data_IF_570165607370
#
_entry.id   IF_570165607370
#
_cell.length_a   1.000
_cell.length_b   1.000
_cell.length_c   1.000
_cell.angle_alpha   90.00
_cell.angle_beta   90.00
_cell.angle_gamma   90.00
#
_symmetry.space_group_name_H-M   'P 1'
#
loop_
_entity.id
_entity.type
_entity.pdbx_description
1 polymer ?
#
# COMPACT_ATOMS: atom_id res chain seq x y z
N UNK A 1 28.36 6.14 15.23
CA UNK A 1 27.49 6.06 14.01
C UNK A 1 26.04 6.24 14.54
N UNK A 2 25.26 6.90 13.83
CA UNK A 2 24.01 7.49 14.51
C UNK A 2 23.11 6.85 14.16
N UNK A 3 22.02 5.97 15.24
CA UNK A 3 20.72 5.59 14.62
C UNK A 3 20.44 6.05 12.97
N UNK A 4 19.88 7.26 12.45
CA UNK A 4 20.00 7.41 10.99
C UNK A 4 20.06 6.48 10.04
N UNK A 5 21.55 6.41 10.04
CA UNK A 5 22.61 6.02 9.05
C UNK A 5 21.79 4.78 8.95
N UNK A 6 22.07 3.69 10.21
CA UNK A 6 21.90 2.25 10.42
C UNK A 6 20.83 1.67 9.84
N UNK A 7 19.48 2.76 9.83
CA UNK A 7 18.14 2.50 9.25
C UNK A 7 18.32 2.56 8.07
N UNK A 8 19.46 3.77 7.35
CA UNK A 8 19.40 4.10 5.73
C UNK A 8 20.17 2.58 4.91
N UNK A 9 21.21 2.36 6.07
CA UNK A 9 22.27 1.29 5.12
C UNK A 9 21.26 -0.07 5.31
N UNK A 10 20.16 -0.59 5.98
CA UNK A 10 19.91 -1.49 6.29
C UNK A 10 18.04 -0.85 5.17
N UNK A 11 17.78 -0.48 4.79
CA UNK A 11 16.67 0.02 3.91
C UNK A 11 17.25 -0.52 2.52
N UNK A 12 18.47 0.29 2.05
CA UNK A 12 19.52 -0.22 0.87
C UNK A 12 19.58 -1.51 0.51
N UNK A 13 19.85 -2.21 1.89
CA UNK A 13 20.10 -3.80 1.74
C UNK A 13 19.05 -4.78 1.60
N UNK A 14 17.93 -3.79 2.03
CA UNK A 14 16.81 -4.38 1.87
C UNK A 14 16.03 -4.36 0.57
N UNK A 15 16.29 -3.26 -0.08
CA UNK A 15 15.46 -2.89 -1.33
C UNK A 15 16.32 -3.38 -2.28
N UNK A 16 17.70 -3.64 -1.96
CA UNK A 16 18.90 -4.49 -2.85
C UNK A 16 18.33 -6.37 -3.31
N UNK A 17 17.80 -6.44 -1.69
CA UNK A 17 18.06 -7.85 -1.75
C UNK A 17 16.36 -8.48 -2.04
N UNK A 18 15.78 -7.16 -1.59
CA UNK A 18 13.99 -7.39 -2.27
C UNK A 18 13.74 -7.73 -3.77
N UNK A 19 15.06 -7.16 -4.65
CA UNK A 19 15.17 -6.87 -5.96
C UNK A 19 15.16 -8.54 -6.62
N UNK A 20 16.22 -9.11 -5.61
CA UNK A 20 16.39 -10.59 -5.87
C UNK A 20 16.12 -11.41 -5.19
N UNK A 21 14.81 -10.98 -4.15
CA UNK A 21 14.18 -11.91 -3.88
C UNK A 21 12.74 -12.32 -4.19
N UNK A 22 12.35 -11.60 -5.35
CA UNK A 22 11.39 -11.16 -5.61
C UNK A 22 11.30 -12.82 -6.31
N UNK A 23 9.54 -13.68 -5.71
CA UNK A 23 9.07 -14.63 -5.91
C UNK A 23 8.43 -14.86 -7.69
N UNK A 24 9.12 -15.35 -8.40
CA UNK A 24 8.51 -15.54 -9.56
C UNK A 24 8.74 -17.15 -9.85
N UNK A 25 7.72 -18.09 -10.31
CA UNK A 25 7.30 -19.48 -10.75
C UNK A 25 7.38 -19.19 -12.12
N UNK A 26 7.42 -20.63 -12.52
CA UNK A 26 7.23 -20.90 -14.14
C UNK A 26 5.73 -21.01 -14.43
N UNK A 27 5.36 -20.81 -15.60
CA UNK A 27 3.97 -21.02 -16.16
C UNK A 27 3.90 -22.56 -15.44
N UNK A 28 4.80 -23.39 -16.24
CA UNK A 28 4.83 -25.12 -16.14
C UNK A 28 4.44 -25.47 -14.63
N UNK A 29 4.67 -24.51 -13.36
CA UNK A 29 4.78 -24.66 -12.10
C UNK A 29 3.53 -23.92 -11.33
N UNK A 30 2.65 -23.43 -12.25
CA UNK A 30 1.54 -22.90 -11.90
C UNK A 30 0.27 -23.67 -12.52
N UNK A 31 -0.96 -23.72 -11.75
CA UNK A 31 -1.86 -24.42 -12.52
C UNK A 31 -3.48 -23.24 -12.19
N UNK A 32 -4.15 -23.05 -13.08
CA UNK A 32 -5.13 -22.30 -12.69
C UNK A 32 -6.04 -22.62 -11.13
N UNK A 33 -6.50 -20.96 -10.91
CA UNK A 33 -7.04 -21.37 -9.36
C UNK A 33 -8.66 -20.97 -10.08
N UNK A 34 -9.59 -22.29 -9.96
CA UNK A 34 -10.74 -22.36 -10.48
C UNK A 34 -12.01 -22.14 -8.82
N UNK A 35 -11.93 -20.77 -9.01
CA UNK A 35 -12.77 -20.14 -7.65
C UNK A 35 -14.00 -21.03 -8.11
N UNK A 36 -14.49 -21.79 -7.08
CA UNK A 36 -15.79 -22.40 -7.19
C UNK A 36 -17.06 -21.25 -6.70
N UNK A 37 -17.95 -20.86 -7.65
CA UNK A 37 -18.99 -20.09 -7.39
C UNK A 37 -19.18 -19.67 -5.78
N UNK A 38 -19.61 -21.02 -5.07
CA UNK A 38 -20.18 -20.79 -4.15
C UNK A 38 -18.96 -19.94 -2.28
N UNK A 39 -17.52 -20.31 -2.34
CA UNK A 39 -16.75 -20.11 -1.31
C UNK A 39 -16.20 -19.06 -1.65
N UNK A 40 -16.20 -18.36 -2.99
CA UNK A 40 -15.00 -17.16 -3.17
C UNK A 40 -15.67 -15.86 -3.41
N UNK A 41 -17.29 -16.30 -4.00
CA UNK A 41 -17.97 -15.17 -4.31
C UNK A 41 -18.53 -14.28 -2.84
N UNK A 42 -18.44 -15.27 -2.21
CA UNK A 42 -18.61 -14.60 -0.49
C UNK A 42 -17.40 -14.07 0.35
N UNK A 43 -16.04 -14.33 -0.04
CA UNK A 43 -14.66 -13.44 -0.12
C UNK A 43 -14.20 -12.47 -0.60
N UNK A 44 -14.88 -12.52 -2.03
CA UNK A 44 -14.76 -11.40 -2.46
C UNK A 44 -15.73 -10.43 -3.66
N UNK A 45 -16.36 -10.05 -3.13
CA UNK A 45 -17.95 -9.80 -3.76
C UNK A 45 -17.66 -9.18 -4.90
N UNK A 46 -17.84 -9.51 -5.87
CA UNK A 46 -18.49 -9.20 -7.42
C UNK A 46 -16.70 -9.35 -7.85
N UNK A 47 -15.80 -8.49 -7.34
CA UNK A 47 -14.46 -8.07 -8.21
C UNK A 47 -14.15 -8.84 -9.08
N UNK A 48 -13.65 -10.28 -8.46
CA UNK A 48 -13.04 -11.77 -9.61
C UNK A 48 -14.37 -12.05 -10.10
N UNK A 49 -15.48 -12.08 -10.40
CA UNK A 49 -16.09 -12.71 -10.84
C UNK A 49 -16.84 -11.79 -11.85
N UNK A 50 -17.06 -12.47 -13.64
CA UNK A 50 -17.27 -12.33 -14.79
C UNK A 50 -17.47 -10.70 -15.00
N UNK A 51 -16.75 -9.76 -14.14
CA UNK A 51 -16.77 -8.55 -15.29
C UNK A 51 -15.36 -8.52 -15.45
N UNK A 52 -14.18 -8.40 -15.13
CA UNK A 52 -12.82 -8.05 -15.38
C UNK A 52 -12.00 -9.05 -15.90
N UNK A 53 -12.46 -10.14 -15.83
CA UNK A 53 -11.05 -11.37 -17.06
C UNK A 53 -9.93 -11.67 -16.19
N UNK A 54 -9.78 -11.17 -14.86
CA UNK A 54 -8.51 -11.56 -14.14
C UNK A 54 -8.28 -13.13 -14.37
N UNK A 55 -6.95 -13.17 -14.79
CA UNK A 55 -6.57 -14.90 -14.43
C UNK A 55 -5.98 -14.97 -13.03
N UNK A 56 -5.98 -15.67 -12.30
CA UNK A 56 -5.54 -16.69 -10.61
C UNK A 56 -5.17 -17.74 -11.14
N UNK A 57 -3.88 -17.98 -10.70
CA UNK A 57 -3.12 -18.60 -10.53
C UNK A 57 -2.11 -19.38 -9.57
N UNK A 58 -2.24 -20.65 -8.60
CA UNK A 58 -1.52 -21.16 -7.42
C UNK A 58 -0.46 -22.25 -8.14
N UNK A 59 0.40 -22.57 -6.64
CA UNK A 59 1.34 -23.13 -7.53
C UNK A 59 0.84 -24.49 -7.30
N UNK A 60 1.05 -25.87 -8.60
CA UNK A 60 0.71 -27.27 -8.31
C UNK A 60 1.09 -27.73 -7.04
N UNK A 61 0.25 -28.95 -6.89
CA UNK A 61 0.49 -29.41 -5.55
C UNK A 61 1.88 -29.90 -5.40
N UNK A 62 2.83 -30.64 -6.65
CA UNK A 62 4.03 -31.05 -6.65
C UNK A 62 4.89 -29.75 -5.79
N UNK A 63 4.49 -28.44 -5.93
CA UNK A 63 5.52 -27.40 -5.43
C UNK A 63 5.32 -27.01 -4.05
N UNK A 64 3.97 -27.36 -3.40
CA UNK A 64 3.94 -27.26 -2.01
C UNK A 64 4.52 -28.45 -1.44
N UNK A 65 5.31 -28.05 -0.23
CA UNK A 65 6.68 -28.92 0.65
C UNK A 65 6.24 -29.44 1.63
N UNK A 66 4.59 -28.87 2.20
CA UNK A 66 4.23 -28.60 3.28
C UNK A 66 2.76 -28.52 3.39
N UNK A 67 1.83 -29.83 4.27
CA UNK A 67 0.55 -30.20 4.33
C UNK A 67 0.21 -28.52 4.85
N UNK A 68 -1.21 -28.47 3.93
CA UNK A 68 -1.47 -27.39 4.86
C UNK A 68 -2.71 -27.87 6.51
N UNK A 69 -2.59 -27.19 7.06
CA UNK A 69 -3.29 -27.34 9.06
C UNK A 69 -3.37 -26.12 9.14
N UNK A 70 -4.77 -26.71 10.48
CA UNK A 70 -5.46 -25.29 11.22
C UNK A 70 -4.11 -24.74 11.51
N UNK A 71 -2.63 -25.22 12.02
CA UNK A 71 -2.26 -24.78 13.08
C UNK A 71 -0.94 -24.21 12.37
N UNK A 72 -0.76 -24.60 11.27
CA UNK A 72 0.44 -24.31 10.37
C UNK A 72 0.56 -24.05 8.64
N UNK A 73 1.23 -22.84 8.30
CA UNK A 73 1.49 -23.01 6.93
C UNK A 73 2.38 -22.64 6.53
N UNK A 74 2.81 -22.64 4.70
CA UNK A 74 3.83 -21.79 4.21
C UNK A 74 4.09 -21.50 3.37
N UNK A 75 4.86 -20.20 2.28
CA UNK A 75 5.01 -19.48 1.76
C UNK A 75 3.88 -20.03 0.60
N UNK A 76 5.10 -21.35 0.01
CA UNK A 76 4.69 -21.78 -1.43
C UNK A 76 2.93 -22.45 -1.01
N UNK A 77 2.21 -22.75 -0.13
CA UNK A 77 1.00 -22.88 -0.07
C UNK A 77 0.23 -21.80 -0.51
N UNK A 78 0.48 -20.47 0.10
CA UNK A 78 -0.50 -19.72 0.43
C UNK A 78 0.00 -18.47 -1.42
N UNK A 79 0.89 -18.76 -1.95
CA UNK A 79 1.40 -18.48 -3.15
C UNK A 79 0.07 -18.17 -4.10
N UNK A 80 0.09 -17.08 -4.88
CA UNK A 80 -0.93 -16.53 -6.07
C UNK A 80 -0.47 -15.84 -6.81
N UNK A 81 -0.46 -16.17 -7.54
CA UNK A 81 -0.40 -15.22 -8.57
C UNK A 81 -1.64 -14.55 -9.54
N UNK A 82 -2.14 -13.29 -9.92
CA UNK A 82 -3.19 -12.28 -10.08
C UNK A 82 -2.11 -11.94 -11.68
N UNK A 83 -2.94 -12.25 -12.60
CA UNK A 83 -2.44 -11.76 -14.05
C UNK A 83 -3.55 -10.71 -14.50
N UNK A 84 -3.36 -9.52 -14.93
CA UNK A 84 -4.52 -8.03 -15.15
C UNK A 84 -3.96 -8.03 -16.36
N UNK A 85 -5.08 -8.81 -17.10
CA UNK A 85 -4.65 -8.79 -19.08
C UNK A 85 -4.79 -7.80 -20.12
N UNK A 86 -4.44 -6.10 -19.00
CA UNK A 86 -4.58 -5.36 -20.14
C UNK A 86 -4.04 -4.54 -21.07
N UNK A 87 -2.96 -5.39 -21.43
CA UNK A 87 -1.88 -5.31 -22.65
C UNK A 87 -3.18 -6.07 -23.89
N UNK A 88 -4.14 -6.93 -23.47
CA UNK A 88 -5.21 -7.41 -24.73
C UNK A 88 -6.23 -6.74 -24.63
N UNK A 89 -6.99 -6.85 -23.38
CA UNK A 89 -8.15 -6.46 -23.20
C UNK A 89 -8.76 -5.08 -22.84
N UNK A 90 -8.91 -4.30 -24.39
CA UNK A 90 -9.21 -2.71 -24.39
C UNK A 90 -10.67 -2.07 -23.22
N UNK A 91 -11.21 -2.80 -22.58
CA UNK A 91 -12.43 -2.90 -21.64
C UNK A 91 -11.78 -2.82 -20.46
N UNK A 92 -11.04 -3.86 -20.73
CA UNK A 92 -10.39 -3.91 -18.72
C UNK A 92 -9.28 -2.38 -18.95
N UNK A 93 -8.69 -2.55 -20.15
CA UNK A 93 -7.40 -1.16 -20.16
C UNK A 93 -7.84 0.00 -19.67
N UNK A 94 -8.97 0.19 -19.88
CA UNK A 94 -10.08 1.74 -19.61
C UNK A 94 -10.07 2.06 -18.15
N UNK A 95 -10.09 0.94 -17.60
CA UNK A 95 -10.22 0.93 -16.11
C UNK A 95 -9.22 1.10 -15.49
N UNK A 96 -7.77 1.33 -16.24
CA UNK A 96 -6.75 1.24 -15.46
C UNK A 96 -5.71 2.10 -15.82
N UNK A 97 -6.05 3.09 -17.46
CA UNK A 97 -5.50 4.25 -17.84
C UNK A 97 -5.83 5.35 -16.75
N UNK A 98 -4.49 5.92 -16.99
CA UNK A 98 -4.27 7.21 -16.20
C UNK A 98 -5.04 8.07 -17.67
N UNK A 99 -5.23 9.21 -17.35
CA UNK A 99 -5.84 10.25 -18.24
C UNK A 99 -4.91 10.74 -19.54
N UNK A 100 -4.61 10.65 -20.56
CA UNK A 100 -3.84 11.44 -21.15
C UNK A 100 -2.26 10.66 -21.57
N UNK A 101 -2.40 9.51 -20.90
CA UNK A 101 -0.66 8.72 -20.47
C UNK A 101 -0.98 7.27 -21.27
N UNK A 102 0.38 6.88 -21.10
CA UNK A 102 0.49 5.37 -21.47
C UNK A 102 0.64 4.67 -20.54
N UNK A 103 0.31 5.24 -19.64
CA UNK A 103 0.50 4.31 -17.80
C UNK A 103 -0.66 4.16 -17.06
N UNK A 104 -0.54 2.76 -16.38
CA UNK A 104 -1.81 2.74 -15.55
C UNK A 104 -1.81 3.73 -14.24
N UNK A 105 -3.12 3.20 -13.72
CA UNK A 105 -3.63 4.09 -12.44
C UNK A 105 -2.97 3.23 -11.57
N UNK A 106 -2.09 3.78 -10.26
CA UNK A 106 -1.05 3.18 -9.25
C UNK A 106 -2.31 2.96 -8.42
N UNK A 107 -3.53 3.86 -7.98
CA UNK A 107 -4.52 3.78 -6.73
C UNK A 107 -5.79 2.27 -7.30
N UNK A 108 -5.76 2.45 -8.87
CA UNK A 108 -5.95 1.06 -9.29
C UNK A 108 -5.43 0.11 -8.85
N UNK A 109 -4.44 -0.21 -9.29
CA UNK A 109 -3.41 -1.19 -8.87
C UNK A 109 -3.74 -1.84 -7.25
N UNK A 110 -3.02 -0.94 -6.39
CA UNK A 110 -3.58 -0.80 -5.00
C UNK A 110 -5.07 -1.69 -4.65
N UNK A 111 -5.76 -1.04 -5.13
CA UNK A 111 -7.15 -1.19 -4.96
C UNK A 111 -7.48 -2.66 -5.58
N UNK A 112 -6.92 -3.37 -6.38
CA UNK A 112 -7.04 -4.66 -7.15
C UNK A 112 -5.92 -5.31 -5.53
N UNK A 113 -4.68 -5.30 -5.76
CA UNK A 113 -3.87 -5.60 -4.46
C UNK A 113 -4.09 -6.04 -3.70
N UNK A 114 -4.66 -4.94 -2.42
CA UNK A 114 -5.52 -5.07 -1.12
C UNK A 114 -6.57 -6.51 -1.79
N UNK A 115 -7.45 -6.74 -2.74
CA UNK A 115 -8.54 -8.22 -3.08
C UNK A 115 -7.10 -9.24 -3.03
N UNK A 116 -6.34 -9.44 -3.70
CA UNK A 116 -5.59 -10.16 -3.28
C UNK A 116 -4.73 -10.71 -2.09
N UNK A 117 -4.12 -9.64 -1.81
CA UNK A 117 -3.71 -10.16 -0.41
C UNK A 117 -4.74 -10.02 0.60
N UNK A 118 -5.85 -9.70 0.45
CA UNK A 118 -7.02 -10.37 1.09
C UNK A 118 -7.60 -11.93 0.85
N UNK A 119 -7.41 -12.41 0.30
CA UNK A 119 -7.59 -13.54 -0.66
C UNK A 119 -6.22 -14.22 0.15
N UNK A 120 -4.96 -13.45 -0.17
CA UNK A 120 -3.97 -14.76 0.31
C UNK A 120 -3.56 -14.82 1.79
N UNK A 121 -3.91 -13.83 2.79
CA UNK A 121 -4.55 -13.58 4.12
C UNK A 121 -5.80 -14.89 4.36
N UNK A 122 -6.45 -14.93 4.07
CA UNK A 122 -7.85 -15.83 4.21
C UNK A 122 -7.46 -17.44 4.03
N UNK A 123 -6.50 -17.41 2.60
CA UNK A 123 -5.80 -18.71 1.97
C UNK A 123 -4.75 -19.32 3.52
N UNK A 124 -4.26 -18.29 4.05
CA UNK A 124 -3.20 -18.73 5.06
C UNK A 124 -4.16 -19.15 6.64
N UNK A 125 -5.02 -18.12 6.79
CA UNK A 125 -5.64 -18.36 7.86
C UNK A 125 -6.37 -19.32 7.93
N UNK A 126 -7.43 -20.55 6.81
CA UNK A 126 -7.93 -21.10 6.79
C UNK A 126 -7.36 -22.42 5.70
N UNK A 127 -7.53 -23.58 6.42
CA UNK A 127 -7.38 -24.79 5.52
C UNK A 127 -8.44 -24.97 5.00
N UNK A 128 -9.75 -24.79 5.35
CA UNK A 128 -11.16 -24.66 4.89
C UNK A 128 -11.79 -23.26 5.22
N UNK A 129 -12.45 -23.11 4.13
CA UNK A 129 -12.88 -21.35 4.07
C UNK A 129 -14.15 -21.61 5.07
N UNK A 130 -14.99 -23.01 5.62
CA UNK A 130 -16.24 -22.82 6.09
C UNK A 130 -16.00 -22.29 7.58
N UNK A 131 -14.96 -22.44 8.25
CA UNK A 131 -15.26 -22.18 9.55
C UNK A 131 -14.64 -20.31 9.37
N UNK A 132 -15.98 -19.43 9.26
CA UNK A 132 -16.03 -18.15 9.51
C UNK A 132 -15.68 -17.34 10.70
N UNK A 133 -15.18 -18.01 11.75
CA UNK A 133 -14.82 -16.69 13.05
C UNK A 133 -13.67 -15.90 13.12
N UNK A 134 -13.09 -15.69 11.65
CA UNK A 134 -11.92 -14.53 11.81
C UNK A 134 -12.61 -13.84 10.51
N UNK A 135 -12.28 -12.72 11.00
CA UNK A 135 -12.08 -11.50 9.59
C UNK A 135 -10.38 -10.78 9.59
N UNK A 136 -10.42 -10.78 8.25
CA UNK A 136 -8.84 -10.45 7.65
C UNK A 136 -8.84 -9.17 7.28
N UNK A 137 -8.64 -8.06 7.82
CA UNK A 137 -8.49 -6.53 7.65
C UNK A 137 -7.07 -5.93 7.36
N UNK A 138 -6.94 -4.83 6.53
CA UNK A 138 -5.43 -4.44 6.05
C UNK A 138 -5.31 -3.30 7.08
N UNK A 139 -4.16 -3.44 7.66
CA UNK A 139 -3.88 -2.55 8.85
C UNK A 139 -3.07 -1.72 7.90
N UNK A 140 -2.79 -2.04 7.19
CA UNK A 140 -0.97 -0.59 6.34
C UNK A 140 -1.11 -1.39 5.40
N UNK A 141 -0.30 -0.58 4.51
CA UNK A 141 0.63 -0.95 3.26
C UNK A 141 1.98 -0.26 3.68
N UNK A 142 2.91 -0.51 3.08
CA UNK A 142 4.87 -0.51 3.35
C UNK A 142 5.55 -0.80 2.45
N UNK A 143 6.75 -0.54 2.44
CA UNK A 143 7.47 -0.03 1.04
C UNK A 143 7.20 -0.50 0.03
N UNK A 144 5.85 0.33 -0.42
CA UNK A 144 5.97 0.44 -2.28
C UNK A 144 7.04 1.28 -2.73
N UNK A 145 7.94 -0.22 -3.10
CA UNK A 145 9.50 0.48 -3.75
C UNK A 145 8.74 0.16 -5.40
N UNK A 146 8.91 1.23 -6.60
CA UNK A 146 9.39 1.26 -7.37
C UNK A 146 10.56 0.87 -8.31
N UNK A 147 10.56 -0.03 -9.16
CA UNK A 147 12.11 -0.69 -9.64
C UNK A 147 11.58 0.08 -11.38
N UNK A 148 9.97 0.28 -11.86
CA UNK A 148 9.99 1.03 -13.12
C UNK A 148 9.41 2.97 -12.83
N UNK A 149 9.73 3.50 -13.52
CA UNK A 149 9.06 5.00 -13.22
C UNK A 149 7.12 4.59 -13.02
N UNK A 150 7.08 3.53 -14.13
CA UNK A 150 5.06 3.89 -14.75
C UNK A 150 5.31 2.21 -15.02
N UNK A 151 4.03 2.18 -14.81
CA UNK A 151 3.14 0.87 -15.89
C UNK A 151 2.75 1.08 -17.40
N UNK A 152 3.40 0.26 -17.48
CA UNK A 152 2.62 0.10 -19.71
C UNK A 152 1.12 -0.03 -19.36
N UNK A 153 0.48 0.64 -19.81
CA UNK A 153 -1.02 -0.28 -19.84
C UNK A 153 -1.21 -1.02 -21.08
N UNK A 154 -0.60 -1.09 -22.15
CA UNK A 154 -0.67 -1.72 -23.48
C UNK A 154 -0.09 -2.88 -22.79
N UNK A 155 0.54 -2.97 -22.00
CA UNK A 155 1.45 -4.67 -21.68
C UNK A 155 0.54 -5.30 -20.28
N UNK A 156 0.32 -6.25 -20.40
CA UNK A 156 -0.38 -7.01 -19.11
C UNK A 156 0.50 -7.16 -17.53
N UNK A 157 -0.15 -6.89 -16.50
CA UNK A 157 0.62 -7.03 -15.03
C UNK A 157 0.06 -8.20 -14.69
N UNK A 158 1.55 -8.72 -13.86
CA UNK A 158 1.34 -9.57 -13.65
C UNK A 158 1.50 -9.38 -11.82
N UNK A 159 0.91 -9.71 -10.49
CA UNK A 159 0.92 -9.58 -9.47
C UNK A 159 1.29 -11.23 -8.60
N UNK A 160 2.62 -11.15 -8.28
CA UNK A 160 2.71 -12.37 -7.15
C UNK A 160 2.62 -12.20 -5.66
N UNK A 161 1.59 -12.73 -5.02
CA UNK A 161 1.67 -12.47 -3.71
C UNK A 161 1.78 -13.46 -2.54
N UNK A 162 2.37 -13.70 -1.70
CA UNK A 162 2.70 -14.57 -0.99
C UNK A 162 2.64 -13.83 0.70
N UNK A 163 2.59 -15.32 1.61
CA UNK A 163 2.83 -14.64 3.06
C UNK A 163 3.99 -14.51 3.67
N UNK A 164 4.98 -13.55 4.22
CA UNK A 164 6.43 -13.57 4.00
C UNK A 164 6.19 -13.83 5.57
N UNK A 165 5.51 -13.03 6.28
CA UNK A 165 5.66 -13.25 7.98
C UNK A 165 4.37 -13.37 8.77
N UNK A 166 4.48 -13.70 10.02
CA UNK A 166 3.49 -13.86 10.74
C UNK A 166 3.82 -13.54 12.24
N UNK A 167 3.04 -12.83 12.84
CA UNK A 167 2.85 -12.68 13.85
C UNK A 167 2.01 -13.25 14.87
N UNK A 168 1.55 -12.85 16.15
CA UNK A 168 0.30 -13.56 17.01
C UNK A 168 -0.87 -13.54 16.14
N UNK A 169 -1.67 -12.82 15.56
CA UNK A 169 -2.92 -11.93 15.08
C UNK A 169 -2.40 -11.22 13.92
N UNK A 170 -1.05 -10.86 13.04
CA UNK A 170 -0.86 -10.44 12.18
C UNK A 170 0.00 -11.13 10.98
N UNK A 171 -0.75 -10.78 9.96
CA UNK A 171 0.21 -11.44 9.20
C UNK A 171 0.54 -10.54 7.73
N UNK A 172 1.85 -10.57 7.54
CA UNK A 172 2.73 -9.94 6.38
C UNK A 172 2.94 -10.07 5.16
N UNK A 173 2.14 -9.67 4.22
CA UNK A 173 2.00 -10.27 3.03
C UNK A 173 2.53 -9.71 1.33
N UNK A 174 4.05 -10.21 1.01
CA UNK A 174 4.10 -9.13 0.17
C UNK A 174 3.90 -9.52 -1.59
N UNK A 175 3.98 -8.53 -2.05
CA UNK A 175 3.57 -8.50 -3.72
C UNK A 175 4.36 -7.96 -4.53
N UNK A 176 4.68 -8.69 -5.21
CA UNK A 176 6.06 -8.51 -6.27
C UNK A 176 4.77 -8.21 -7.24
N UNK A 177 5.33 -7.21 -8.50
CA UNK A 177 4.85 -6.68 -9.73
C UNK A 177 5.79 -6.94 -10.89
N UNK A 178 5.27 -7.63 -11.41
CA UNK A 178 6.20 -7.75 -12.69
C UNK A 178 4.97 -7.07 -14.29
N UNK A 179 6.29 -6.66 -15.17
CA UNK A 179 5.72 -6.43 -16.37
C UNK A 179 6.83 -6.57 -17.60
N UNK A 180 5.99 -7.59 -18.46
CA UNK A 180 7.65 -7.74 -19.58
C UNK A 180 8.45 -9.12 -18.66
N UNK A 181 7.88 -9.95 -17.96
CA UNK A 181 8.95 -10.62 -16.93
C UNK A 181 9.85 -9.85 -16.13
N UNK A 182 9.71 -8.47 -16.21
CA UNK A 182 10.71 -7.97 -15.30
C UNK A 182 10.00 -7.31 -13.91
N UNK A 183 10.54 -7.44 -12.96
CA UNK A 183 10.10 -6.94 -11.47
C UNK A 183 9.62 -5.27 -11.76
N UNK A 184 8.78 -4.57 -11.66
CA UNK A 184 8.56 -3.15 -12.01
C UNK A 184 8.09 -2.47 -10.55
N UNK A 185 7.67 -3.58 -9.39
CA UNK A 185 7.56 -2.43 -7.94
C UNK A 185 7.48 -4.13 -7.40
N UNK A 186 7.65 -3.83 -5.75
CA UNK A 186 7.60 -4.69 -4.45
C UNK A 186 6.20 -3.96 -3.57
N UNK A 187 5.66 -4.53 -3.05
CA UNK A 187 4.82 -4.12 -1.59
C UNK A 187 4.27 -5.01 -0.53
N UNK A 188 4.56 -3.90 0.44
CA UNK A 188 4.34 -5.21 1.81
C UNK A 188 2.97 -4.89 2.33
N UNK A 189 2.05 -5.83 2.50
CA UNK A 189 0.83 -5.47 3.57
C UNK A 189 0.75 -5.79 4.16
N UNK A 190 0.37 -5.23 6.02
CA UNK A 190 0.28 -6.15 6.84
C UNK A 190 -1.30 -6.36 6.97
N UNK A 191 -1.70 -7.25 7.49
CA UNK A 191 -3.17 -7.65 7.69
C UNK A 191 -3.56 -8.27 9.17
N UNK A 192 -4.54 -7.88 9.47
CA UNK A 192 -4.74 -8.19 11.16
C UNK A 192 -5.81 -8.98 11.51
N UNK A 193 -5.93 -10.18 11.87
CA UNK A 193 -6.76 -11.22 12.23
C UNK A 193 -7.71 -10.88 12.71
N UNK A 194 -8.92 -11.02 13.03
CA UNK A 194 -10.00 -10.10 13.82
C UNK A 194 -11.28 -11.13 14.19
N UNK A 195 -11.83 -11.13 15.49
CA UNK A 195 -13.14 -12.13 15.85
C UNK A 195 -14.15 -11.39 14.79
N UNK A 196 -14.73 -12.33 13.65
CA UNK A 196 -15.87 -12.13 13.28
C UNK A 196 -16.86 -11.16 13.49
N UNK A 197 -17.41 -11.80 14.71
CA UNK A 197 -18.66 -11.29 15.67
C UNK A 197 -18.06 -10.27 16.36
N UNK A 198 -17.42 -10.08 17.09
CA UNK A 198 -16.56 -9.27 18.02
C UNK A 198 -15.49 -8.48 17.36
N UNK A 199 -15.45 -7.44 16.38
CA UNK A 199 -14.62 -6.76 15.72
C UNK A 199 -13.50 -6.43 15.96
N UNK A 200 -13.47 -6.04 17.20
CA UNK A 200 -12.63 -5.65 18.19
C UNK A 200 -11.23 -6.35 18.98
N UNK A 201 -11.54 -7.86 18.92
CA UNK A 201 -11.05 -8.87 19.49
C UNK A 201 -10.04 -9.41 18.30
N UNK A 202 -8.49 -9.40 18.72
CA UNK A 202 -7.38 -9.89 18.04
C UNK A 202 -7.73 -11.50 17.60
N UNK A 203 -7.94 -12.31 16.80
CA UNK A 203 -7.59 -13.64 16.66
C UNK A 203 -6.28 -14.54 16.14
N UNK A 204 -5.94 -15.21 16.51
CA UNK A 204 -4.43 -15.98 16.54
C UNK A 204 -4.71 -16.03 15.03
N UNK A 205 -3.45 -16.38 14.38
CA UNK A 205 -3.60 -16.73 12.68
C UNK A 205 -2.27 -18.55 13.11
N UNK A 206 -2.47 -19.40 11.89
CA UNK A 206 -1.58 -20.21 11.81
C UNK A 206 -0.19 -19.88 11.85
N UNK A 207 0.62 -20.36 12.61
CA UNK A 207 2.66 -19.92 12.27
C UNK A 207 2.49 -20.66 11.17
N UNK A 208 3.44 -19.31 10.28
CA UNK A 208 4.52 -19.79 9.54
C UNK A 208 6.06 -20.63 9.80
N UNK A 209 5.45 -21.61 8.75
CA UNK A 209 6.73 -22.62 8.85
C UNK A 209 7.88 -22.76 7.85
N UNK A 210 9.18 -22.64 8.02
CA UNK A 210 9.82 -22.62 7.27
C UNK A 210 9.96 -23.37 5.70
N UNK A 211 10.39 -22.62 4.69
CA UNK A 211 10.09 -23.12 3.19
C UNK A 211 10.78 -24.08 3.45
N UNK A 212 10.57 -25.72 2.59
CA UNK A 212 11.54 -26.75 2.45
C UNK A 212 11.83 -26.84 1.09
N UNK A 213 11.14 -25.70 -0.13
CA UNK A 213 11.59 -26.15 -1.44
C UNK A 213 12.73 -25.46 -1.91
N UNK A 214 13.45 -26.23 -2.66
CA UNK A 214 15.10 -25.56 -2.95
C UNK A 214 15.11 -24.49 -3.82
N UNK A 215 14.46 -24.35 -4.09
CA UNK A 215 14.29 -22.82 -5.02
C UNK A 215 13.80 -21.55 -4.54
N UNK A 216 13.18 -22.13 -3.73
CA UNK A 216 12.53 -20.47 -2.64
C UNK A 216 12.85 -20.81 -1.55
N UNK A 217 13.51 -21.59 -0.59
CA UNK A 217 13.93 -21.64 0.77
C UNK A 217 14.42 -20.42 1.40
N UNK A 218 15.54 -20.39 0.43
CA UNK A 218 16.80 -19.32 1.00
C UNK A 218 16.11 -17.88 0.64
N UNK A 219 15.18 -17.67 -0.20
CA UNK A 219 14.33 -16.40 -0.27
C UNK A 219 13.57 -16.29 0.64
N UNK A 220 12.59 -17.61 0.94
CA UNK A 220 11.73 -17.20 2.07
C UNK A 220 12.22 -16.87 3.28
N UNK A 221 13.52 -17.62 3.70
CA UNK A 221 13.96 -17.35 4.79
C UNK A 221 14.51 -15.96 5.26
N UNK A 222 14.81 -14.84 4.29
CA UNK A 222 15.54 -13.66 4.00
C UNK A 222 14.32 -12.91 4.07
N UNK A 223 12.97 -13.22 3.52
CA UNK A 223 11.89 -12.35 3.87
C UNK A 223 11.40 -12.53 5.12
N UNK A 224 11.21 -13.62 5.83
CA UNK A 224 10.71 -13.64 7.04
C UNK A 224 11.69 -12.84 7.90
N UNK A 225 13.22 -13.11 7.73
CA UNK A 225 13.98 -11.88 8.60
C UNK A 225 13.85 -10.36 8.48
N UNK A 226 13.33 -9.81 7.33
CA UNK A 226 12.68 -8.58 7.21
C UNK A 226 11.75 -8.04 6.92
N UNK A 227 10.31 -9.34 7.59
CA UNK A 227 9.40 -9.20 8.04
C UNK A 227 9.88 -8.59 9.75
N UNK A 228 10.56 -9.63 10.47
CA UNK A 228 10.91 -9.30 11.31
C UNK A 228 11.46 -7.77 11.85
N UNK A 229 12.61 -7.47 11.02
CA UNK A 229 13.06 -6.31 11.08
C UNK A 229 12.08 -4.83 10.52
N UNK A 230 10.99 -5.06 9.56
CA UNK A 230 10.13 -4.11 9.60
C UNK A 230 9.21 -3.90 10.26
N UNK A 231 8.76 -5.13 11.08
CA UNK A 231 7.88 -4.89 12.30
C UNK A 231 8.63 -4.23 13.20
N UNK A 232 9.69 -4.07 13.63
CA UNK A 232 10.62 -3.20 14.65
C UNK A 232 10.66 -1.69 14.01
N UNK A 233 11.27 -1.39 12.64
CA UNK A 233 11.19 -0.23 12.31
C UNK A 233 9.97 0.67 12.33
N UNK A 234 8.92 -0.34 11.93
CA UNK A 234 7.63 0.32 12.11
C UNK A 234 7.34 0.72 13.37
N UNK A 235 7.88 0.35 14.46
CA UNK A 235 7.69 0.68 15.70
C UNK A 235 8.17 2.30 15.85
N UNK A 236 9.76 1.86 15.82
CA UNK A 236 10.52 3.14 15.63
C UNK A 236 10.08 4.28 15.05
N UNK A 237 9.59 3.91 14.03
CA UNK A 237 9.44 5.69 12.99
C UNK A 237 7.78 5.75 13.66
N UNK A 238 7.20 5.36 14.09
CA UNK A 238 6.18 5.87 14.77
C UNK A 238 6.58 7.06 16.17
N UNK A 239 7.69 6.59 16.57
CA UNK A 239 8.04 7.24 17.47
C UNK A 239 8.36 8.59 16.85
N UNK A 240 9.46 8.50 15.65
CA UNK A 240 10.24 9.66 15.14
C UNK A 240 9.49 10.79 14.48
N UNK A 241 8.06 10.29 14.51
CA UNK A 241 7.20 11.26 13.66
C UNK A 241 6.54 12.06 14.77
N UNK A 242 7.33 11.76 16.04
CA UNK A 242 6.32 13.05 17.74
C UNK A 242 8.09 13.59 17.61
N UNK A 243 8.86 13.64 17.00
CA UNK A 243 10.39 14.22 17.51
C UNK A 243 10.06 15.93 17.36
N UNK A 244 10.46 16.90 17.91
CA UNK A 244 10.00 18.55 18.15
C UNK A 244 11.39 18.24 17.38
N UNK A 245 11.61 19.66 16.42
CA UNK A 245 12.79 20.28 15.41
C UNK A 245 14.25 20.55 16.38
N UNK A 246 15.36 19.68 15.56
CA UNK A 246 16.22 20.07 16.53
C UNK A 246 17.01 21.62 16.03
N UNK A 247 18.19 22.04 16.81
CA UNK A 247 18.38 23.12 16.58
C UNK A 247 18.82 23.97 15.28
N UNK A 248 19.34 22.84 14.62
CA UNK A 248 19.62 23.49 12.76
C UNK A 248 18.23 23.19 12.15
N UNK A 249 17.27 22.66 12.55
CA UNK A 249 16.64 22.66 11.98
C UNK A 249 15.19 23.91 12.11
N UNK A 250 15.49 24.39 13.62
CA UNK A 250 14.87 25.23 14.14
C UNK A 250 14.95 26.64 13.50
N UNK A 251 16.29 26.81 13.15
CA UNK A 251 16.91 27.79 12.50
C UNK A 251 16.73 28.09 10.97
N UNK A 252 16.78 26.92 10.18
CA UNK A 252 16.00 26.65 9.12
C UNK A 252 15.09 27.01 8.99
N UNK A 253 13.93 26.61 9.30
CA UNK A 253 12.32 26.76 9.36
C UNK A 253 12.35 28.35 9.81
N UNK A 254 13.04 28.91 10.72
CA UNK A 254 13.28 30.46 11.24
C UNK A 254 13.44 31.77 10.02
N UNK A 255 14.52 31.26 9.63
CA UNK A 255 15.11 32.09 8.36
C UNK A 255 14.27 31.80 7.14
N UNK A 256 13.81 30.89 6.92
CA UNK A 256 12.99 30.64 5.93
C UNK A 256 11.47 31.77 5.49
N UNK A 257 11.21 31.57 7.07
CA UNK A 257 9.73 31.96 7.08
C UNK A 257 9.96 33.65 7.07
N UNK A 258 11.69 34.12 7.31
CA UNK A 258 11.43 35.47 6.96
C UNK A 258 11.99 36.05 5.51
N UNK A 259 12.50 35.05 4.80
CA UNK A 259 12.18 35.09 3.43
C UNK A 259 10.96 35.32 2.91
N UNK A 260 10.48 36.09 2.14
CA UNK A 260 9.78 36.58 1.05
C UNK A 260 10.25 36.42 0.06
N UNK A 261 9.79 35.15 -1.10
CA UNK A 261 10.21 34.61 -1.70
C UNK A 261 8.80 34.88 -2.69
N UNK A 262 9.01 33.88 -3.99
CA UNK A 262 7.83 33.70 -5.06
C UNK A 262 6.98 33.02 -4.48
N UNK A 263 7.74 32.09 -3.34
CA UNK A 263 7.10 30.39 -3.06
C UNK A 263 5.62 30.51 -2.58
N UNK A 264 4.95 29.42 -3.02
CA UNK A 264 3.25 29.33 -2.91
C UNK A 264 3.35 28.75 -1.09
N UNK A 265 2.59 29.27 -0.29
CA UNK A 265 2.10 28.62 0.90
C UNK A 265 1.64 27.11 0.60
N UNK A 266 1.88 26.79 1.65
CA UNK A 266 1.35 25.12 1.69
C UNK A 266 -0.54 25.36 1.89
N UNK A 267 -1.28 26.23 2.26
CA UNK A 267 -2.39 26.00 2.60
C UNK A 267 -2.75 26.47 0.73
N UNK A 268 -2.35 27.25 -0.03
CA UNK A 268 -2.85 27.40 -1.34
C UNK A 268 -2.51 26.22 -2.29
N UNK A 269 -1.87 24.65 -1.92
CA UNK A 269 -1.90 23.79 -2.62
C UNK A 269 -3.07 22.81 -2.61
N UNK A 270 -3.55 23.21 -1.12
CA UNK A 270 -4.45 22.28 -0.66
C UNK A 270 -5.46 22.13 -2.00
N UNK A 271 -6.51 20.29 -1.51
CA UNK A 271 -7.54 20.25 -2.39
C UNK A 271 -8.22 19.34 -1.33
N UNK A 272 -9.81 19.37 -1.23
CA UNK A 272 -10.86 18.82 -0.30
C UNK A 272 -11.77 18.10 -1.34
N UNK A 273 -11.51 16.75 -0.91
CA UNK A 273 -12.44 15.87 -1.19
C UNK A 273 -13.39 15.33 -0.33
N UNK A 274 -14.88 14.85 -0.05
CA UNK A 274 -15.73 14.20 0.39
C UNK A 274 -16.37 12.84 -0.56
N UNK A 275 -16.41 11.74 0.35
CA UNK A 275 -16.50 10.75 -0.48
C UNK A 275 -17.97 10.22 0.54
N UNK A 276 -19.18 9.89 0.15
CA UNK A 276 -19.80 8.77 0.93
C UNK A 276 -19.16 7.21 0.61
N UNK A 277 -19.47 6.65 1.95
CA UNK A 277 -19.20 5.37 1.64
C UNK A 277 -20.82 4.99 1.71
N UNK A 278 -20.93 3.94 0.68
CA UNK A 278 -22.22 3.58 0.27
C UNK A 278 -22.17 1.91 0.20
N UNK A 279 -23.30 1.03 0.23
CA UNK A 279 -23.16 -0.37 0.33
C UNK A 279 -22.65 -0.98 -0.64
N UNK A 280 -22.01 -0.73 -2.12
CA UNK A 280 -21.11 -1.17 -2.86
C UNK A 280 -19.90 -1.50 -2.08
N UNK A 281 -19.27 -0.16 -1.67
CA UNK A 281 -17.93 -0.02 -0.99
C UNK A 281 -17.52 -0.83 0.22
N UNK A 282 -18.47 -1.64 0.37
CA UNK A 282 -18.27 -2.24 1.69
C UNK A 282 -17.60 -3.71 1.16
N UNK A 283 -16.59 -4.21 2.11
CA UNK A 283 -16.27 -5.25 2.31
C UNK A 283 -16.51 -6.46 3.08
N UNK A 284 -16.56 -7.86 2.74
CA UNK A 284 -17.17 -8.48 3.68
C UNK A 284 -17.86 -8.50 5.11
N UNK A 285 -17.42 -7.28 5.47
CA UNK A 285 -17.78 -7.49 7.19
C UNK A 285 -18.31 -6.34 7.35
N UNK A 286 -19.00 -5.45 5.97
CA UNK A 286 -20.04 -4.50 6.27
C UNK A 286 -19.02 -2.85 6.79
N UNK A 287 -17.82 -3.27 6.56
CA UNK A 287 -16.80 -2.24 6.50
C UNK A 287 -16.77 -1.62 5.19
N UNK A 288 -16.26 0.07 5.33
CA UNK A 288 -15.68 0.35 3.85
C UNK A 288 -14.32 -0.52 3.63
N UNK A 289 -13.98 -0.49 2.18
CA UNK A 289 -13.49 -1.73 1.41
C UNK A 289 -12.03 -0.94 1.85
N UNK A 290 -10.58 -1.24 2.20
CA UNK A 290 -9.46 -0.61 2.24
C UNK A 290 -8.67 -0.50 1.48
N UNK A 291 -9.11 -1.02 -0.13
CA UNK A 291 -8.47 -0.38 -1.27
C UNK A 291 -8.98 0.20 -1.99
N UNK A 292 -10.27 0.46 -1.42
CA UNK A 292 -11.33 1.89 -2.43
C UNK A 292 -10.69 2.91 -1.64
N UNK A 293 -10.17 2.47 -0.25
CA UNK A 293 -9.92 4.14 0.06
C UNK A 293 -8.49 4.46 -0.02
N UNK A 294 -7.61 3.48 -0.06
CA UNK A 294 -6.34 3.35 -0.93
C UNK A 294 -5.93 4.47 -2.19
N UNK A 295 -7.35 3.72 -3.17
CA UNK A 295 -7.20 4.17 -4.92
C UNK A 295 -7.44 5.62 -4.39
N UNK A 296 -8.46 5.70 -3.53
CA UNK A 296 -8.66 7.74 -3.73
C UNK A 296 -8.11 8.49 -3.00
N UNK A 297 -7.14 7.91 -1.78
CA UNK A 297 -6.03 8.95 -1.61
C UNK A 297 -5.03 9.13 -2.41
N UNK A 298 -4.49 8.18 -3.20
CA UNK A 298 -3.45 8.20 -4.14
C UNK A 298 -3.90 8.76 -5.00
N UNK A 299 -5.15 8.98 -5.89
CA UNK A 299 -5.92 9.94 -6.42
C UNK A 299 -5.68 11.06 -6.46
N UNK A 300 -6.33 11.35 -5.28
CA UNK A 300 -6.03 12.59 -4.76
C UNK A 300 -4.89 13.57 -4.84
N UNK A 301 -3.70 12.37 -4.12
CA UNK A 301 -2.12 13.13 -3.99
C UNK A 301 -1.79 12.79 -5.49
N UNK A 302 -2.05 12.49 -6.59
CA UNK A 302 -2.00 12.92 -7.69
C UNK A 302 -2.24 13.86 -8.45
N UNK A 303 -3.62 14.12 -8.03
CA UNK A 303 -3.98 15.27 -8.84
C UNK A 303 -3.72 16.65 -8.22
N UNK A 304 -3.39 16.43 -6.86
CA UNK A 304 -2.51 17.65 -6.09
C UNK A 304 -1.67 18.23 -6.56
N UNK A 305 -0.62 17.24 -7.27
CA UNK A 305 0.57 17.70 -7.61
C UNK A 305 0.64 17.53 -9.48
N UNK A 306 -0.43 16.88 -9.72
CA UNK A 306 -0.94 17.42 -11.21
C UNK A 306 -0.74 18.58 -11.72
N UNK A 307 -2.11 19.54 -10.41
CA UNK A 307 -2.24 20.90 -10.48
C UNK A 307 -1.17 21.40 -10.19
N UNK A 308 -0.24 21.26 -8.98
CA UNK A 308 1.02 22.13 -9.01
C UNK A 308 1.97 21.93 -10.28
N UNK A 309 1.94 20.75 -10.73
CA UNK A 309 2.54 20.89 -11.98
C UNK A 309 1.81 21.73 -13.16
N UNK A 310 1.09 22.36 -12.97
CA UNK A 310 -0.17 23.13 -13.91
C UNK A 310 -0.62 22.32 -15.61
N UNK A 311 -0.37 20.93 -15.06
CA UNK A 311 -0.97 20.21 -16.00
C UNK A 311 0.22 19.13 -16.59
N UNK A 312 1.24 19.44 -16.46
CA UNK A 312 2.41 18.94 -16.98
C UNK A 312 2.38 17.12 -15.97
N UNK A 313 2.81 16.39 -16.76
CA UNK A 313 3.56 14.91 -16.39
C UNK A 313 3.69 15.07 -15.25
N UNK A 314 3.19 14.23 -14.25
CA UNK A 314 3.79 13.63 -12.55
C UNK A 314 3.33 12.55 -12.54
N UNK A 315 4.66 11.59 -12.02
CA UNK A 315 4.50 10.50 -11.75
C UNK A 315 5.11 10.49 -10.43
N UNK A 316 4.65 8.90 -9.96
CA UNK A 316 4.60 8.34 -8.32
C UNK A 316 6.12 8.19 -8.03
N UNK A 317 6.94 8.32 -7.21
CA UNK A 317 7.99 7.50 -7.48
C UNK A 317 8.46 7.09 -5.90
N UNK A 318 7.49 7.19 -5.13
CA UNK A 318 7.24 6.25 -3.77
C UNK A 318 6.07 6.56 -2.91
N UNK A 319 5.51 5.49 -2.21
CA UNK A 319 4.61 5.94 -1.60
C UNK A 319 4.98 5.08 0.06
N UNK A 320 5.03 6.19 0.91
CA UNK A 320 5.01 5.99 1.95
C UNK A 320 4.00 5.13 2.71
N UNK A 321 4.73 5.22 3.70
CA UNK A 321 3.56 3.86 4.42
C UNK A 321 2.45 4.31 4.57
N UNK A 322 1.37 3.39 4.12
CA UNK A 322 -0.51 3.69 4.43
C UNK A 322 -0.76 2.98 5.45
N UNK A 323 -1.27 3.73 6.89
CA UNK A 323 -1.80 3.00 7.89
C UNK A 323 -3.44 3.53 8.07
N UNK A 324 -4.21 2.37 8.25
CA UNK A 324 -5.59 2.43 8.68
C UNK A 324 -5.82 2.56 10.60
N UNK A 325 -5.92 3.65 11.06
CA UNK A 325 -6.08 3.61 12.26
C UNK A 325 -7.17 3.21 12.55
N UNK A 326 -8.65 3.19 12.09
CA UNK A 326 -9.69 2.80 12.61
C UNK A 326 -10.17 2.07 11.24
N UNK A 327 -11.40 1.01 11.23
CA UNK A 327 -12.51 1.19 10.49
C UNK A 327 -12.96 1.78 10.20
N UNK A 328 -13.53 2.11 8.80
CA UNK A 328 -14.76 2.94 8.17
C UNK A 328 -16.19 2.55 8.28
N UNK A 329 -16.98 2.55 8.69
CA UNK A 329 -18.31 2.60 8.47
C UNK A 329 -18.97 2.71 7.30
N UNK A 330 -19.72 2.02 6.72
CA UNK A 330 -20.90 2.25 5.19
C UNK A 330 -21.67 3.15 6.65
N UNK A 331 -22.34 3.81 5.16
CA UNK A 331 -22.91 5.56 5.46
C UNK A 331 -22.31 6.54 6.29
N UNK A 332 -20.90 6.44 6.25
CA UNK A 332 -19.92 7.61 7.12
C UNK A 332 -19.50 8.43 5.62
N UNK A 333 -18.94 9.73 5.98
CA UNK A 333 -18.55 10.63 4.96
C UNK A 333 -17.24 10.59 5.35
N UNK A 334 -16.31 9.98 4.22
CA UNK A 334 -14.60 10.57 4.45
C UNK A 334 -14.46 11.49 4.01
N UNK A 335 -13.97 12.50 4.47
CA UNK A 335 -13.15 14.06 4.11
C UNK A 335 -11.89 13.94 3.59
N UNK A 336 -11.51 13.96 2.91
CA UNK A 336 -9.56 13.92 2.25
C UNK A 336 -9.13 15.27 1.61
N UNK A 337 -8.11 15.04 2.69
CA UNK A 337 -7.49 16.81 2.20
C UNK A 337 -6.30 16.43 2.00
N UNK A 338 -5.51 16.87 0.50
CA UNK A 338 -4.19 16.55 -0.03
C UNK A 338 -3.41 18.32 0.23
N UNK A 339 -2.37 18.07 -0.06
CA UNK A 339 -1.40 19.26 0.13
C UNK A 339 -0.03 19.25 -0.21
N UNK A 340 0.79 20.25 -0.41
CA UNK A 340 2.23 19.98 -0.63
C UNK A 340 3.27 20.41 0.40
N UNK A 341 3.52 19.47 0.96
CA UNK A 341 4.45 19.73 2.41
C UNK A 341 5.51 20.50 2.05
N UNK A 342 7.04 19.48 0.65
CA UNK A 342 8.00 20.02 0.37
C UNK A 342 8.09 19.56 -0.72
N UNK A 343 9.10 20.66 -1.68
CA UNK A 343 9.62 20.55 -2.83
C UNK A 343 10.82 20.68 -3.19
N UNK A 344 11.54 19.57 -3.91
CA UNK A 344 12.74 19.99 -3.85
C UNK A 344 13.45 19.83 -5.32
N UNK A 345 13.87 20.55 -6.45
CA UNK A 345 13.82 20.44 -7.51
C UNK A 345 12.39 20.52 -7.99
N UNK A 346 12.71 18.94 -8.74
CA UNK A 346 11.45 18.49 -9.96
C UNK A 346 10.95 17.64 -8.90
N UNK A 347 10.89 17.24 -7.57
CA UNK A 347 10.32 16.05 -6.57
C UNK A 347 9.40 16.97 -5.64
N UNK A 348 8.40 16.49 -5.15
CA UNK A 348 7.85 16.91 -4.19
C UNK A 348 7.11 16.01 -3.47
N UNK A 349 7.21 16.29 -1.87
CA UNK A 349 6.07 14.99 -0.69
C UNK A 349 4.97 15.77 -0.65
N UNK A 350 3.65 14.91 -0.91
CA UNK A 350 2.28 15.78 -1.07
C UNK A 350 1.96 14.63 0.35
N UNK A 351 1.10 14.92 1.58
CA UNK A 351 0.29 14.51 2.52
C UNK A 351 -1.26 14.52 2.28
N UNK A 352 -1.53 13.51 2.25
CA UNK A 352 -3.12 13.13 2.06
C UNK A 352 -3.71 12.68 3.25
N UNK A 353 -4.33 13.28 3.83
CA UNK A 353 -5.43 13.29 5.29
C UNK A 353 -6.38 12.63 4.97
N UNK A 354 -6.93 11.48 5.56
CA UNK A 354 -8.42 11.30 5.52
C UNK A 354 -9.33 11.03 7.40
N UNK A 355 -9.99 11.80 6.76
CA UNK A 355 -10.79 12.08 8.39
C UNK A 355 -12.29 11.40 8.25
N UNK A 356 -12.33 10.57 9.02
CA UNK A 356 -14.11 10.23 8.58
C UNK A 356 -15.17 10.92 9.79
N UNK A 357 -16.02 11.36 9.01
CA UNK A 357 -17.31 11.93 9.68
C UNK A 357 -18.24 10.99 9.84
N UNK A 358 -18.49 10.84 11.28
CA UNK A 358 -20.01 9.95 10.97
C UNK A 358 -20.76 11.06 11.64
N UNK A 359 -22.03 10.76 11.20
CA UNK A 359 -23.50 11.72 11.45
C UNK A 359 -24.26 10.78 12.10
N UNK A 360 -24.42 10.87 13.53
CA UNK A 360 -25.52 10.03 14.28
C UNK A 360 -26.36 10.78 15.37
N UNK A 361 -27.64 10.76 15.68
CA UNK A 361 -28.58 11.33 16.44
C UNK A 361 -28.02 13.32 16.44
N UNK A 362 -27.94 13.64 15.31
CA UNK A 362 -27.53 15.23 15.30
C UNK A 362 -26.03 15.20 15.75
N UNK A 363 -25.18 14.40 16.11
CA UNK A 363 -23.66 14.58 16.91
C UNK A 363 -22.92 14.33 15.36
N UNK A 364 -22.16 15.57 15.24
CA UNK A 364 -20.46 14.59 14.06
C UNK A 364 -19.66 13.85 15.19
N UNK A 365 -18.91 12.86 14.95
CA UNK A 365 -18.20 12.26 15.57
C UNK A 365 -16.47 12.33 14.39
N UNK A 366 -15.69 12.95 14.41
CA UNK A 366 -14.54 12.99 13.41
C UNK A 366 -13.30 12.39 14.00
N UNK A 367 -13.30 11.64 13.15
CA UNK A 367 -12.00 10.37 13.85
C UNK A 367 -11.12 10.50 12.45
N UNK A 368 -9.33 11.05 13.02
CA UNK A 368 -8.28 10.58 11.55
C UNK A 368 -8.38 9.51 11.62
N UNK A 369 -8.48 8.55 10.11
CA UNK A 369 -8.14 7.65 9.78
C UNK A 369 -6.89 7.32 9.39
N UNK A 370 -6.72 7.86 8.52
CA UNK A 370 -5.26 7.52 7.58
C UNK A 370 -4.00 8.96 7.44
N UNK A 371 -3.45 8.78 7.72
CA UNK A 371 -2.49 9.81 6.59
C UNK A 371 -1.49 9.08 6.05
N UNK A 372 -1.35 9.79 4.43
CA UNK A 372 -0.10 9.27 3.41
C UNK A 372 0.42 10.18 3.26
N UNK A 373 1.69 9.70 2.83
CA UNK A 373 2.84 10.92 1.97
C UNK A 373 3.21 9.67 0.75
N UNK A 374 3.07 10.71 0.11
CA UNK A 374 3.45 10.55 -1.90
C UNK A 374 4.89 11.37 -1.76
N UNK A 375 6.04 10.62 -2.63
CA UNK A 375 6.34 11.59 -3.08
C UNK A 375 6.40 11.04 -4.53
N UNK A 376 6.61 12.46 -5.38
CA UNK A 376 6.07 12.52 -6.65
C UNK A 376 6.97 13.93 -7.66
N UNK A 377 7.49 12.78 -9.05
CA UNK A 377 8.29 13.57 -9.59
C UNK A 377 7.64 14.46 -10.55
N UNK A 378 7.94 15.82 -11.16
CA UNK A 378 7.64 16.29 -12.37
C UNK A 378 8.07 15.85 -13.16
N UNK A 379 8.05 16.12 -15.07
CA UNK A 379 8.72 16.37 -15.88
C UNK A 379 9.09 17.88 -15.98
N UNK A 380 8.61 18.85 -15.17
CA UNK A 380 9.08 19.83 -15.41
C UNK A 380 9.33 20.53 -14.14
N UNK A 381 10.78 21.85 -13.89
CA UNK A 381 10.54 22.61 -12.19
C UNK A 381 9.13 23.10 -12.16
N UNK A 382 9.38 22.83 -10.16
CA UNK A 382 7.80 23.59 -9.85
C UNK A 382 8.31 24.63 -8.70
N UNK A 383 7.07 25.39 -8.40
CA UNK A 383 6.87 26.32 -7.89
C UNK A 383 7.55 25.91 -5.88
N UNK A 384 8.56 26.25 -5.45
CA UNK A 384 8.50 26.18 -4.59
C UNK A 384 7.47 26.24 -2.83
N UNK A 385 7.30 25.59 -2.03
CA UNK A 385 6.01 25.77 -0.90
C UNK A 385 6.86 26.35 0.27
N UNK A 386 6.20 27.09 1.14
CA UNK A 386 6.81 27.76 2.22
C UNK A 386 5.36 27.09 3.00
N UNK A 387 5.74 27.26 4.26
CA UNK A 387 4.42 27.45 5.42
C UNK A 387 4.24 28.80 6.41
N UNK A 388 3.12 28.86 6.54
CA UNK A 388 2.27 29.92 7.22
C UNK A 388 2.53 30.56 8.35
N UNK A 389 2.05 29.53 8.70
CA UNK A 389 1.63 28.57 10.35
C UNK A 389 2.58 27.43 10.98
N UNK A 390 2.99 27.46 12.30
CA UNK A 390 3.47 26.45 12.54
C UNK A 390 3.30 25.16 12.64
N UNK A 391 2.23 24.71 11.82
CA UNK A 391 1.74 23.26 12.06
C UNK A 391 2.28 23.64 10.39
N UNK A 392 2.06 23.80 9.87
CA UNK A 392 2.64 24.16 8.02
C UNK A 392 3.84 23.95 8.36
N UNK A 393 5.20 24.71 9.42
CA UNK A 393 6.44 24.83 9.49
C UNK A 393 6.55 23.19 10.39
N UNK A 394 5.86 22.76 10.79
CA UNK A 394 5.85 21.09 11.34
C UNK A 394 5.70 20.06 10.05
N UNK A 395 4.80 20.46 9.27
CA UNK A 395 4.87 19.08 7.85
C UNK A 395 5.38 20.04 7.16
N UNK A 396 5.90 20.71 6.66
CA UNK A 396 7.30 21.27 6.05
C UNK A 396 8.38 20.38 6.01
N UNK A 397 9.10 20.69 7.13
CA UNK A 397 10.16 20.10 8.30
C UNK A 397 9.64 18.06 8.32
N UNK A 398 8.72 17.45 8.36
CA UNK A 398 8.08 16.52 7.99
C UNK A 398 8.78 15.71 6.70
N UNK A 399 8.36 16.70 5.48
CA UNK A 399 8.10 16.60 4.16
C UNK A 399 9.72 16.77 3.78
N UNK A 400 10.77 17.21 4.32
CA UNK A 400 12.04 17.67 4.23
C UNK A 400 12.41 16.31 4.69
N UNK A 401 12.28 15.78 6.33
CA UNK A 401 12.84 14.18 5.90
C UNK A 401 12.30 13.41 5.44
N UNK A 402 11.26 13.17 5.14
CA UNK A 402 10.87 12.31 3.91
C UNK A 402 11.71 12.22 2.34
N UNK A 403 12.03 13.45 2.00
CA UNK A 403 12.96 13.95 0.88
C UNK A 403 14.19 13.17 1.44
N UNK A 404 14.77 13.74 2.92
CA UNK A 404 15.78 12.96 2.48
C UNK A 404 15.92 11.85 3.01
N UNK A 405 15.05 11.11 3.17
CA UNK A 405 14.98 9.49 3.30
C UNK A 405 14.80 9.18 2.01
N UNK A 406 14.60 9.53 0.80
CA UNK A 406 14.00 9.12 -0.35
C UNK A 406 15.72 8.89 -1.25
N UNK A 407 16.76 10.30 -0.80
CA UNK A 407 17.95 10.07 -1.13
C UNK A 407 18.78 8.94 -1.20
N UNK A 408 18.51 8.31 0.36
CA UNK A 408 18.96 7.45 0.49
C UNK A 408 18.79 5.96 0.32
N UNK A 409 17.75 6.01 -0.22
CA UNK A 409 16.99 4.48 -0.28
C UNK A 409 17.04 4.53 -1.78
#
# INVERSE_FOLDING_TARGET
>A
MTLPKFSLLANKLAQIRAKQLALNFKEDQLKPLILSDSKINQLVPNFFTNQNNFELYELKDEYKTIPNSQNFNSTSNTFTQLKIPIGQNQKLRTQFTKLQTKYARIGRLLEVLDLQVGFVGYKHSYADFSNRLITIATLGVYDFLFYKQEFDYNKDIIMNSYVSYVGKSSIEINSDLFQDNQLAATVSFVMVSRNAEKYDQSQPVPQLLDEQHPDIKESCFIRKQLGILNQQRRIQESKLQQEPPNQNESRYLHDMMKKRDDSLFISQTKLDKNIMMHTQDRNLHGKAFGGHIMKEIIELGWLVGYKHALGNDVYIIHIFDVTFLAPVAIGSIINQSGKICYVEDDIMIIQVQVDVHNYKDSKVTILKTSEVYLAMKSSIPIKQVQPQTYEEAMLFLHGKRMMEKLKYD
#
